data_IF_878575125581
#
_entry.id   IF_878575125581
#
_cell.length_a   1.000
_cell.length_b   1.000
_cell.length_c   1.000
_cell.angle_alpha   90.00
_cell.angle_beta   90.00
_cell.angle_gamma   90.00
#
_symmetry.space_group_name_H-M   'P 1'
#
loop_
_entity.id
_entity.type
_entity.pdbx_description
1 polymer ?
#
# COMPACT_ATOMS: atom_id res chain seq x y z
N UNK A 1 58.12 8.21 10.58
CA UNK A 1 57.68 7.43 9.71
C UNK A 1 56.48 7.18 10.68
N UNK A 2 56.10 7.11 12.15
CA UNK A 2 54.84 6.56 12.66
C UNK A 2 53.83 7.45 13.11
N UNK A 3 54.13 9.28 13.14
CA UNK A 3 53.16 9.92 12.68
C UNK A 3 52.24 10.32 12.03
N UNK A 4 52.81 10.21 10.97
CA UNK A 4 52.25 10.01 9.60
C UNK A 4 51.31 8.90 9.36
N UNK A 5 50.97 7.56 9.83
CA UNK A 5 50.23 6.93 9.52
C UNK A 5 48.30 7.24 10.26
N UNK A 6 48.57 7.72 11.61
CA UNK A 6 47.99 8.48 12.55
C UNK A 6 47.31 9.35 11.91
N UNK A 7 47.88 10.35 11.28
CA UNK A 7 47.69 11.75 10.83
C UNK A 7 46.58 10.84 9.88
N UNK A 8 47.05 10.12 8.92
CA UNK A 8 45.82 9.11 7.65
C UNK A 8 44.76 8.70 8.08
N UNK A 9 44.73 7.94 8.90
CA UNK A 9 43.78 7.47 9.61
C UNK A 9 42.72 8.24 10.11
N UNK A 10 42.89 9.21 10.53
CA UNK A 10 42.30 10.60 11.40
C UNK A 10 41.79 11.09 10.54
N UNK A 11 42.17 11.38 9.09
CA UNK A 11 41.72 12.25 7.55
C UNK A 11 41.00 11.15 6.80
N UNK A 12 41.24 10.10 7.16
CA UNK A 12 40.12 8.63 6.39
C UNK A 12 38.69 9.00 7.14
N UNK A 13 38.82 9.20 8.82
CA UNK A 13 37.38 8.81 9.68
C UNK A 13 36.86 10.53 9.45
N UNK A 14 37.67 11.34 9.10
CA UNK A 14 36.86 12.61 9.19
C UNK A 14 36.32 12.94 7.66
N UNK A 15 37.04 11.76 6.66
CA UNK A 15 36.47 12.15 5.63
C UNK A 15 35.11 11.37 5.37
N UNK A 16 34.92 9.90 6.12
CA UNK A 16 33.73 9.37 5.81
C UNK A 16 32.41 10.16 6.74
N UNK A 17 32.73 10.94 8.39
CA UNK A 17 31.85 11.56 8.57
C UNK A 17 30.58 12.81 8.20
N UNK A 18 31.86 13.21 7.01
CA UNK A 18 31.51 14.47 6.17
C UNK A 18 31.08 13.76 4.72
N UNK A 19 30.45 13.28 4.34
CA UNK A 19 29.99 12.66 3.56
C UNK A 19 28.16 11.97 3.66
N UNK A 20 27.94 12.21 4.58
CA UNK A 20 26.83 11.70 5.24
C UNK A 20 25.67 13.06 5.46
N UNK A 21 26.23 14.33 5.13
CA UNK A 21 25.72 16.02 5.30
C UNK A 21 24.97 15.98 3.75
N UNK A 22 25.20 15.74 2.61
CA UNK A 22 25.14 16.57 1.64
C UNK A 22 24.24 15.57 0.69
N UNK A 23 22.73 15.24 0.48
CA UNK A 23 21.79 14.77 -0.09
C UNK A 23 20.74 14.83 0.65
N UNK A 24 20.40 16.34 0.19
CA UNK A 24 19.01 16.46 0.34
C UNK A 24 19.03 16.99 -0.92
N UNK A 25 17.83 16.95 -1.86
CA UNK A 25 17.43 17.16 -3.07
C UNK A 25 17.72 16.06 -4.56
N UNK A 26 16.49 15.02 -4.03
CA UNK A 26 16.66 14.57 -5.18
C UNK A 26 15.19 13.64 -5.38
N UNK A 27 14.08 14.22 -5.26
CA UNK A 27 12.73 14.06 -5.12
C UNK A 27 12.35 13.46 -6.18
N UNK A 28 12.92 12.35 -6.53
CA UNK A 28 12.03 10.98 -6.92
C UNK A 28 12.59 9.85 -7.28
N UNK A 29 13.79 10.08 -6.37
CA UNK A 29 14.03 8.04 -6.60
C UNK A 29 14.25 7.92 -5.19
N UNK A 30 14.03 8.83 -3.59
CA UNK A 30 13.83 7.72 -2.71
C UNK A 30 12.55 7.41 -2.18
N UNK A 31 12.94 6.23 -1.69
CA UNK A 31 11.63 5.24 -1.15
C UNK A 31 11.75 5.95 0.27
N UNK A 32 10.20 6.81 0.52
CA UNK A 32 10.33 7.11 1.53
C UNK A 32 9.94 6.43 2.99
N UNK A 33 9.14 5.03 2.08
CA UNK A 33 8.48 3.61 3.20
C UNK A 33 9.97 3.28 3.52
N UNK A 34 10.78 2.97 3.18
CA UNK A 34 12.57 2.55 3.51
C UNK A 34 12.86 3.35 4.41
N UNK A 35 12.29 4.64 5.04
CA UNK A 35 12.91 5.72 5.85
C UNK A 35 12.00 5.98 7.18
N UNK A 36 11.20 5.30 7.46
CA UNK A 36 10.13 5.76 8.61
C UNK A 36 10.35 4.31 9.00
N UNK A 37 11.30 4.86 10.11
CA UNK A 37 11.68 4.08 11.37
C UNK A 37 10.68 4.76 12.45
N UNK A 38 9.91 5.15 12.34
CA UNK A 38 8.69 5.57 13.96
C UNK A 38 7.25 4.59 13.46
N UNK A 39 6.90 4.29 14.31
CA UNK A 39 5.86 2.95 14.05
C UNK A 39 4.57 3.68 14.49
N UNK A 40 4.19 5.08 15.13
CA UNK A 40 3.25 5.68 14.91
C UNK A 40 3.54 6.78 13.64
N UNK A 41 4.04 6.61 13.37
CA UNK A 41 4.05 7.66 11.74
C UNK A 41 3.77 6.68 10.63
N UNK A 42 4.12 5.45 10.62
CA UNK A 42 3.73 3.71 10.06
C UNK A 42 2.09 3.81 9.86
N UNK A 43 1.63 4.00 11.24
CA UNK A 43 0.27 3.63 11.70
C UNK A 43 -0.46 4.18 10.90
N UNK A 44 -0.40 5.62 10.79
CA UNK A 44 -1.08 6.64 10.45
C UNK A 44 -0.51 7.47 9.30
N UNK A 45 -0.28 7.17 8.32
CA UNK A 45 0.33 7.27 7.62
C UNK A 45 -0.85 7.24 5.93
N UNK A 46 -0.69 8.43 4.85
CA UNK A 46 -1.81 8.63 3.24
C UNK A 46 -0.75 7.83 2.45
N UNK A 47 -0.68 7.28 1.84
CA UNK A 47 -0.08 6.72 0.20
C UNK A 47 -0.07 7.97 -0.38
N UNK A 48 0.90 7.55 -1.41
CA UNK A 48 1.20 8.68 -2.07
C UNK A 48 0.60 8.47 -3.56
N UNK A 49 -1.05 8.64 -3.85
CA UNK A 49 -2.19 8.59 -4.62
C UNK A 49 -2.34 10.06 -5.31
N UNK A 50 -3.07 9.98 -6.50
CA UNK A 50 -3.63 11.25 -7.25
C UNK A 50 -4.66 12.00 -5.93
N UNK A 51 -5.65 11.19 -5.66
CA UNK A 51 -6.95 11.73 -4.60
C UNK A 51 -6.06 11.39 -3.22
N UNK A 52 -5.46 10.91 -2.52
CA UNK A 52 -4.98 11.32 -1.54
C UNK A 52 -4.06 12.63 -0.89
N UNK A 53 -4.64 13.01 0.40
CA UNK A 53 -3.99 13.75 0.66
C UNK A 53 -2.77 13.66 1.31
N UNK A 54 -1.90 14.58 2.12
CA UNK A 54 0.09 14.84 1.91
C UNK A 54 -0.23 13.92 3.32
N UNK A 55 -1.34 14.03 4.48
CA UNK A 55 -1.53 13.89 5.76
C UNK A 55 -2.79 13.41 6.26
N UNK A 56 -2.80 12.44 7.59
CA UNK A 56 -4.28 12.16 7.63
C UNK A 56 -4.36 13.57 8.41
N UNK A 57 -6.17 13.62 8.77
CA UNK A 57 -6.60 14.55 9.29
C UNK A 57 -8.42 13.93 8.93
N UNK A 58 -8.71 14.75 10.12
CA UNK A 58 -10.50 14.65 9.92
C UNK A 58 -11.36 15.40 9.30
N UNK A 59 -11.96 15.04 8.66
CA UNK A 59 -13.14 15.28 7.03
C UNK A 59 -14.06 15.92 7.76
N UNK A 60 -14.58 16.78 8.39
CA UNK A 60 -15.87 16.96 9.16
C UNK A 60 -17.17 17.31 7.92
N UNK A 61 -16.65 17.16 6.88
CA UNK A 61 -17.47 17.37 5.62
C UNK A 61 -17.97 15.87 4.97
N UNK A 62 -17.25 14.97 5.49
CA UNK A 62 -17.32 13.67 5.30
C UNK A 62 -18.54 13.12 6.08
N UNK A 63 -19.54 13.70 5.87
CA UNK A 63 -21.05 13.79 6.87
C UNK A 63 -21.90 12.45 6.55
N UNK A 64 -21.98 11.66 4.63
CA UNK A 64 -22.61 10.62 4.56
C UNK A 64 -21.91 10.56 3.38
N UNK A 65 -22.48 9.06 2.46
CA UNK A 65 -22.07 8.15 1.49
C UNK A 65 -21.33 7.07 2.37
N UNK A 66 -20.26 6.66 1.46
CA UNK A 66 -20.19 4.78 2.04
C UNK A 66 -18.61 5.62 3.10
N UNK A 67 -18.01 6.43 2.84
CA UNK A 67 -16.72 6.54 3.24
C UNK A 67 -16.59 6.87 4.59
N UNK A 68 -18.02 7.40 5.41
CA UNK A 68 -18.45 7.98 6.51
C UNK A 68 -17.19 8.03 7.62
N UNK A 69 -16.96 6.54 7.59
CA UNK A 69 -16.62 6.21 9.00
C UNK A 69 -15.05 6.32 8.84
N UNK A 70 -14.56 7.62 8.41
CA UNK A 70 -13.17 7.97 7.68
C UNK A 70 -12.98 9.04 8.50
N UNK A 71 -14.10 9.64 9.24
CA UNK A 71 -14.10 10.87 9.02
C UNK A 71 -13.66 11.97 9.94
N UNK A 72 -13.58 11.24 11.48
CA UNK A 72 -12.34 11.24 11.94
C UNK A 72 -10.88 11.57 11.40
N UNK A 73 -10.66 10.66 11.01
CA UNK A 73 -9.14 10.85 10.31
C UNK A 73 -9.09 9.94 9.40
N UNK A 74 -9.19 10.49 8.21
CA UNK A 74 -9.16 10.28 6.37
C UNK A 74 -7.67 10.83 5.80
N UNK A 75 -7.46 10.15 4.76
CA UNK A 75 -6.70 10.06 3.84
C UNK A 75 -7.50 11.07 2.70
N UNK A 76 -8.56 10.74 2.04
CA UNK A 76 -9.48 11.60 1.21
C UNK A 76 -9.77 12.92 1.62
N UNK A 77 -10.43 13.56 0.67
CA UNK A 77 -11.10 14.63 1.25
C UNK A 77 -12.70 14.41 1.23
N UNK A 78 -13.38 15.34 1.85
CA UNK A 78 -14.61 14.96 1.73
C UNK A 78 -15.71 15.01 0.82
N UNK A 79 -14.85 15.61 -0.78
CA UNK A 79 -15.54 15.85 -1.78
C UNK A 79 -15.40 13.87 -2.89
N UNK A 80 -13.82 13.80 -2.01
CA UNK A 80 -13.59 12.32 -2.78
C UNK A 80 -14.38 11.49 -2.02
N UNK A 81 -14.21 11.35 -0.47
CA UNK A 81 -15.15 10.33 -0.10
C UNK A 81 -16.75 9.79 -0.38
N UNK A 82 -17.52 11.46 -0.35
CA UNK A 82 -18.78 10.96 -0.73
C UNK A 82 -19.45 10.46 -2.22
N UNK A 83 -18.18 10.92 -3.31
CA UNK A 83 -18.49 10.44 -4.40
C UNK A 83 -17.83 9.37 -4.82
N UNK A 84 -16.82 8.28 -3.68
CA UNK A 84 -16.38 7.08 -3.85
C UNK A 84 -17.02 5.85 -4.31
N UNK A 85 -18.26 5.64 -4.46
CA UNK A 85 -19.74 4.66 -5.37
C UNK A 85 -20.21 5.38 -6.62
N UNK A 86 -20.20 7.03 -6.36
CA UNK A 86 -20.85 7.18 -8.27
C UNK A 86 -20.00 6.79 -8.98
N UNK A 87 -20.45 6.63 -10.34
CA UNK A 87 -19.82 6.64 -11.32
C UNK A 87 -18.54 7.34 -11.71
N UNK A 88 -17.19 6.73 -11.86
CA UNK A 88 -15.90 6.95 -10.74
C UNK A 88 -15.26 7.99 -11.35
N UNK A 89 -15.83 9.39 -11.33
CA UNK A 89 -15.62 10.25 -12.03
C UNK A 89 -14.27 10.98 -11.68
N UNK A 90 -13.34 10.64 -10.54
CA UNK A 90 -12.20 11.08 -10.31
C UNK A 90 -10.95 10.96 -10.59
N UNK A 91 -11.21 9.21 -10.97
CA UNK A 91 -10.17 8.83 -11.59
C UNK A 91 -10.00 9.72 -13.17
N UNK A 92 -8.23 9.82 -13.63
CA UNK A 92 -8.67 10.07 -15.19
C UNK A 92 -9.20 9.13 -15.84
N UNK A 93 -10.02 7.98 -15.96
CA UNK A 93 -10.62 7.26 -16.58
C UNK A 93 -11.71 6.91 -15.36
N UNK A 94 -12.67 7.08 -16.30
CA UNK A 94 -14.34 6.45 -15.76
C UNK A 94 -14.28 4.99 -15.60
N UNK A 95 -13.92 4.57 -14.19
CA UNK A 95 -14.08 2.87 -14.07
C UNK A 95 -15.67 2.27 -14.59
N UNK A 96 -15.84 1.85 -14.91
CA UNK A 96 -17.17 1.49 -15.36
C UNK A 96 -17.20 0.27 -14.44
N UNK A 97 -18.41 -0.03 -13.45
CA UNK A 97 -18.67 -1.27 -13.51
C UNK A 97 -20.06 -2.16 -14.14
N UNK A 98 -20.10 -1.35 -15.36
CA UNK A 98 -21.14 -1.96 -16.52
C UNK A 98 -20.50 -2.49 -17.72
N UNK A 99 -18.93 -2.54 -17.37
CA UNK A 99 -18.24 -3.24 -18.58
C UNK A 99 -18.73 -4.44 -19.47
N UNK A 100 -19.13 -5.46 -18.48
CA UNK A 100 -20.31 -6.40 -19.56
C UNK A 100 -21.59 -5.95 -19.40
N UNK A 101 -21.62 -5.19 -19.72
CA UNK A 101 -23.23 -4.52 -20.43
C UNK A 101 -24.52 -4.60 -19.79
N UNK A 102 -24.33 -5.03 -18.57
CA UNK A 102 -25.20 -4.91 -17.06
C UNK A 102 -24.36 -4.19 -15.55
N UNK A 103 -24.88 -3.48 -14.97
CA UNK A 103 -24.31 -2.70 -13.79
C UNK A 103 -23.55 -4.43 -12.94
N UNK A 104 -23.00 -3.86 -11.78
CA UNK A 104 -23.09 -4.97 -10.81
C UNK A 104 -24.35 -4.95 -10.19
N UNK A 105 -24.70 -5.71 -9.48
CA UNK A 105 -25.34 -5.67 -8.53
C UNK A 105 -25.39 -4.85 -7.24
N UNK A 106 -26.58 -4.37 -6.75
CA UNK A 106 -26.57 -3.05 -5.50
C UNK A 106 -25.28 -4.08 -4.28
N UNK A 107 -25.11 -5.00 -3.92
CA UNK A 107 -24.41 -5.62 -2.72
C UNK A 107 -23.08 -5.92 -3.21
N UNK A 108 -22.47 -6.46 -4.48
CA UNK A 108 -21.60 -6.27 -4.96
C UNK A 108 -20.84 -5.12 -5.34
N UNK A 109 -21.35 -3.96 -5.76
CA UNK A 109 -21.08 -2.87 -5.90
C UNK A 109 -20.84 -1.81 -4.05
N UNK A 110 -21.63 -2.29 -3.10
CA UNK A 110 -21.35 -1.27 -1.88
C UNK A 110 -19.93 -2.21 -1.51
N UNK A 111 -19.55 -3.46 -1.89
CA UNK A 111 -17.86 -3.75 -1.33
C UNK A 111 -17.06 -3.22 -2.07
N UNK A 112 -17.37 -3.19 -3.46
CA UNK A 112 -16.23 -2.41 -4.09
C UNK A 112 -16.16 -0.80 -3.54
N UNK A 113 -17.25 -0.81 -3.21
CA UNK A 113 -17.20 0.88 -2.32
C UNK A 113 -16.14 0.87 -1.37
N UNK A 114 -16.94 -0.41 -0.64
CA UNK A 114 -15.76 -0.32 0.72
C UNK A 114 -14.33 -0.49 0.91
N UNK A 115 -13.72 -1.13 -0.03
CA UNK A 115 -12.66 -1.38 -0.31
C UNK A 115 -11.91 -0.42 -0.96
N UNK A 116 -12.88 0.62 -1.83
CA UNK A 116 -12.29 1.98 -2.36
C UNK A 116 -12.06 2.80 -1.06
N UNK A 117 -13.20 2.89 -0.55
CA UNK A 117 -12.76 3.74 1.18
C UNK A 117 -11.68 3.60 1.59
N UNK A 118 -11.20 2.10 1.77
CA UNK A 118 -10.29 1.72 2.40
C UNK A 118 -9.47 1.83 1.48
N UNK A 119 -8.93 2.27 0.19
CA UNK A 119 -7.50 2.48 -0.19
C UNK A 119 -7.65 3.98 -0.49
N UNK A 120 -8.63 5.05 -0.62
CA UNK A 120 -8.74 6.32 -0.52
C UNK A 120 -8.46 7.06 0.69
N UNK A 121 -9.10 6.71 1.47
CA UNK A 121 -9.61 7.16 2.46
C UNK A 121 -9.15 7.13 4.02
N UNK A 122 -8.31 5.58 4.03
CA UNK A 122 -7.74 4.78 4.89
C UNK A 122 -6.22 5.56 5.75
N UNK A 123 -6.09 6.22 6.69
CA UNK A 123 -4.77 6.56 6.84
C UNK A 123 -3.91 5.31 7.83
N UNK A 124 -4.21 3.77 7.53
CA UNK A 124 -4.11 2.67 8.05
C UNK A 124 -3.31 1.25 7.46
N UNK A 125 -2.70 2.43 6.05
CA UNK A 125 -2.50 1.16 5.46
C UNK A 125 -0.57 1.02 5.23
N UNK A 126 -0.29 2.07 5.85
CA UNK A 126 1.31 2.19 6.32
C UNK A 126 2.05 1.51 6.20
N UNK A 127 1.78 -0.08 6.95
CA UNK A 127 2.26 -1.20 6.91
C UNK A 127 2.62 -1.92 5.65
N UNK A 128 1.38 -2.02 4.26
CA UNK A 128 1.35 -1.94 3.30
C UNK A 128 1.65 -1.38 1.81
N UNK A 129 2.17 -0.39 2.20
CA UNK A 129 2.69 0.77 1.20
C UNK A 129 3.74 -0.10 0.98
N UNK A 130 3.72 -0.13 -0.40
CA UNK A 130 5.03 -0.61 -1.43
C UNK A 130 5.18 0.17 -2.64
N UNK A 131 6.36 1.02 -2.93
CA UNK A 131 6.78 1.74 -3.56
C UNK A 131 6.32 1.12 -5.17
N UNK A 132 5.84 1.83 -6.20
CA UNK A 132 5.73 1.35 -7.63
C UNK A 132 6.27 2.71 -8.25
N UNK A 133 6.37 1.96 -9.69
CA UNK A 133 6.56 3.28 -10.71
C UNK A 133 6.08 3.45 -12.25
N UNK A 134 6.24 3.49 -13.37
CA UNK A 134 5.53 3.83 -14.03
C UNK A 134 4.08 4.44 -13.84
N UNK A 135 3.36 4.49 -13.54
CA UNK A 135 1.83 5.18 -13.13
C UNK A 135 1.89 6.64 -13.13
N UNK A 136 0.94 7.46 -13.75
CA UNK A 136 0.93 9.11 -13.59
C UNK A 136 -0.24 9.48 -12.37
N UNK A 137 -0.80 8.27 -11.92
CA UNK A 137 -1.67 8.79 -10.41
C UNK A 137 -1.25 8.21 -9.59
N UNK A 138 0.24 7.69 -9.53
CA UNK A 138 0.41 7.29 -7.88
C UNK A 138 1.90 6.67 -8.00
N UNK A 139 2.59 6.75 -6.67
CA UNK A 139 4.08 6.17 -6.75
C UNK A 139 3.94 5.26 -5.82
N UNK A 140 3.01 4.94 -5.06
CA UNK A 140 2.82 4.05 -4.10
C UNK A 140 1.22 3.16 -3.66
N UNK A 141 1.51 1.73 -3.93
CA UNK A 141 0.03 1.10 -3.56
C UNK A 141 -0.06 0.13 -2.50
N UNK A 142 -1.26 -0.30 -1.97
CA UNK A 142 -1.14 -1.46 -1.38
C UNK A 142 -0.87 -2.82 -1.85
N UNK A 143 -0.26 -3.56 -0.97
CA UNK A 143 0.02 -4.89 -1.21
C UNK A 143 0.27 -5.83 -0.02
N UNK A 144 -0.98 -7.30 -0.30
CA UNK A 144 -0.60 -7.66 0.97
C UNK A 144 -1.34 -7.54 2.20
N UNK A 145 -2.65 -6.70 1.91
CA UNK A 145 -3.09 -6.27 3.54
C UNK A 145 -3.81 -7.51 3.66
N UNK A 146 -3.73 -7.61 5.43
CA UNK A 146 -4.23 -8.81 5.53
C UNK A 146 -5.78 -8.98 6.07
N UNK A 147 -6.81 -9.30 4.94
CA UNK A 147 -7.75 -9.42 4.91
C UNK A 147 -8.57 -10.40 5.62
N UNK A 148 -9.91 -9.94 6.21
CA UNK A 148 -10.00 -11.17 7.05
C UNK A 148 -11.07 -12.23 6.22
N UNK A 149 -11.11 -13.24 6.41
CA UNK A 149 -11.29 -14.52 5.81
C UNK A 149 -13.01 -14.50 5.58
N UNK A 150 -13.81 -14.12 6.92
CA UNK A 150 -15.19 -13.81 6.73
C UNK A 150 -15.77 -12.61 6.04
N UNK A 151 -14.93 -11.28 5.64
CA UNK A 151 -15.06 -10.38 4.79
C UNK A 151 -14.92 -10.32 3.19
N UNK A 152 -13.55 -11.31 3.05
CA UNK A 152 -13.68 -12.02 1.58
C UNK A 152 -14.75 -12.81 0.87
N UNK A 153 -14.96 -13.75 2.41
CA UNK A 153 -16.71 -14.60 1.85
C UNK A 153 -17.73 -13.81 1.28
N UNK A 154 -17.69 -13.04 2.26
CA UNK A 154 -19.03 -12.13 1.87
C UNK A 154 -18.69 -10.89 1.26
N UNK A 155 -18.10 -10.33 0.94
CA UNK A 155 -17.85 -10.17 -0.68
C UNK A 155 -17.78 -10.79 -1.50
N UNK A 156 -17.45 -11.79 -1.72
CA UNK A 156 -17.36 -13.00 -2.70
C UNK A 156 -18.68 -13.20 -3.57
N UNK A 157 -19.37 -14.10 -1.98
CA UNK A 157 -20.45 -13.98 -2.27
C UNK A 157 -21.89 -13.03 -3.04
N UNK A 158 -21.34 -11.38 -2.66
CA UNK A 158 -22.40 -10.41 -3.05
C UNK A 158 -21.74 -10.52 -4.41
N UNK A 159 -20.77 -10.78 -4.86
CA UNK A 159 -20.29 -10.51 -6.40
C UNK A 159 -20.40 -12.08 -6.72
N UNK A 160 -20.33 -13.17 -6.83
CA UNK A 160 -20.56 -14.40 -7.26
C UNK A 160 -21.05 -14.21 -8.68
N UNK A 161 -22.34 -13.93 -8.66
CA UNK A 161 -23.58 -14.36 -9.93
C UNK A 161 -23.08 -12.88 -10.71
N UNK A 162 -22.57 -11.91 -10.32
CA UNK A 162 -22.48 -10.49 -11.14
C UNK A 162 -21.33 -11.42 -12.74
N UNK A 163 -21.09 -10.44 -13.45
CA UNK A 163 -20.26 -10.35 -14.39
C UNK A 163 -19.00 -9.28 -14.76
N UNK A 164 -18.37 -10.03 -15.32
CA UNK A 164 -17.01 -9.69 -15.73
C UNK A 164 -16.37 -10.37 -16.62
N UNK A 165 -15.17 -9.42 -17.29
CA UNK A 165 -14.41 -10.66 -18.85
C UNK A 165 -13.05 -10.71 -17.84
N UNK A 166 -12.69 -10.03 -16.85
CA UNK A 166 -11.02 -10.35 -16.58
C UNK A 166 -11.03 -10.55 -15.21
N UNK A 167 -10.42 -11.01 -14.81
CA UNK A 167 -9.85 -11.39 -13.07
C UNK A 167 -9.47 -10.50 -12.32
N UNK A 168 -8.40 -9.86 -13.26
CA UNK A 168 -7.52 -8.85 -12.48
C UNK A 168 -8.13 -7.48 -12.85
N UNK A 169 -9.18 -6.53 -12.17
CA UNK A 169 -9.31 -4.99 -12.05
C UNK A 169 -8.53 -4.08 -12.44
N UNK A 170 -7.32 -4.14 -11.73
CA UNK A 170 -5.74 -3.49 -11.66
C UNK A 170 -5.60 -3.20 -13.11
N UNK A 171 -5.11 -4.80 -14.19
CA UNK A 171 -4.79 -4.74 -15.42
C UNK A 171 -5.15 -5.58 -16.38
N UNK A 172 -6.13 -6.06 -16.40
CA UNK A 172 -6.94 -6.79 -17.00
C UNK A 172 -7.55 -6.15 -18.17
N UNK A 173 -8.09 -4.58 -17.80
CA UNK A 173 -8.55 -4.35 -18.90
C UNK A 173 -7.67 -3.68 -20.23
N UNK A 174 -8.87 -3.85 -21.14
CA UNK A 174 -8.22 -2.63 -22.06
C UNK A 174 -8.60 -1.08 -21.81
N UNK A 175 -8.34 -0.32 -21.81
CA UNK A 175 -8.09 1.24 -21.52
C UNK A 175 -8.62 2.05 -22.88
N UNK A 176 -9.97 2.68 -23.76
CA UNK A 176 -9.85 3.16 -24.53
C UNK A 176 -10.28 5.23 -24.23
N UNK A 177 -9.53 5.70 -24.96
CA UNK A 177 -9.98 6.95 -25.30
C UNK A 177 -11.36 7.38 -25.51
N UNK A 178 -12.20 8.09 -24.69
CA UNK A 178 -13.72 8.76 -24.71
C UNK A 178 -13.42 9.58 -26.04
N UNK A 179 -14.89 9.10 -26.77
CA UNK A 179 -14.68 10.29 -27.80
C UNK A 179 -15.27 11.87 -27.52
N UNK A 180 -15.41 12.14 -26.28
CA UNK A 180 -15.52 13.64 -26.17
C UNK A 180 -14.79 14.00 -25.39
N UNK A 181 -13.09 13.36 -25.54
CA UNK A 181 -12.33 13.63 -24.77
C UNK A 181 -12.32 13.55 -23.36
N UNK A 182 -13.29 13.25 -22.46
CA UNK A 182 -13.13 13.43 -21.24
C UNK A 182 -12.55 12.48 -20.33
N UNK A 183 -11.39 11.40 -20.71
CA UNK A 183 -10.72 10.71 -20.68
C UNK A 183 -10.56 9.26 -21.27
N UNK A 184 -10.56 8.15 -20.38
CA UNK A 184 -10.22 6.68 -20.91
C UNK A 184 -11.69 6.10 -20.35
N UNK A 185 -12.03 4.87 -20.78
CA UNK A 185 -12.96 3.72 -19.62
C UNK A 185 -12.43 2.89 -20.23
N UNK A 186 -12.56 1.72 -18.92
CA UNK A 186 -11.91 0.02 -19.21
C UNK A 186 -13.17 -0.42 -19.99
N UNK A 187 -12.82 -1.21 -20.94
CA UNK A 187 -13.76 -2.17 -21.62
C UNK A 187 -12.49 -3.68 -21.64
N UNK A 188 -13.74 -4.61 -22.16
CA UNK A 188 -13.02 -6.24 -21.79
C UNK A 188 -11.90 -5.65 -23.01
N UNK A 189 -11.24 -6.77 -22.54
CA UNK A 189 -10.53 -7.21 -23.28
C UNK A 189 -10.75 -8.08 -24.90
N UNK A 190 -10.11 -8.46 -25.93
CA UNK A 190 -10.79 -9.18 -27.63
C UNK A 190 -11.26 -9.96 -27.19
N UNK A 191 -12.89 -10.12 -28.36
CA UNK A 191 -13.87 -10.57 -28.05
C UNK A 191 -14.80 -9.98 -26.71
N UNK A 192 -14.44 -8.47 -26.10
CA UNK A 192 -15.59 -7.85 -25.83
C UNK A 192 -16.83 -8.57 -24.89
N UNK A 193 -17.96 -8.26 -25.08
CA UNK A 193 -19.11 -9.07 -24.39
C UNK A 193 -19.33 -10.47 -24.11
N UNK A 194 -18.35 -11.19 -25.46
CA UNK A 194 -18.61 -12.30 -25.52
C UNK A 194 -17.53 -12.94 -24.45
N UNK A 195 -16.57 -12.32 -23.56
CA UNK A 195 -15.74 -13.31 -22.49
C UNK A 195 -16.66 -12.87 -21.63
N UNK A 196 -17.89 -12.37 -21.05
CA UNK A 196 -18.43 -12.35 -20.27
C UNK A 196 -17.99 -13.51 -19.79
N UNK A 197 -18.45 -13.24 -18.43
CA UNK A 197 -18.48 -14.91 -17.49
C UNK A 197 -19.03 -14.68 -15.70
N UNK A 198 -19.60 -15.36 -15.23
CA UNK A 198 -19.67 -14.57 -13.95
C UNK A 198 -18.38 -14.95 -13.16
N UNK A 199 -18.33 -13.78 -11.93
CA UNK A 199 -17.24 -13.53 -11.12
C UNK A 199 -16.83 -15.07 -11.16
N UNK A 200 -17.70 -15.61 -10.45
CA UNK A 200 -17.27 -17.14 -9.52
C UNK A 200 -16.75 -18.14 -10.28
N UNK A 201 -16.84 -18.04 -12.23
CA UNK A 201 -16.24 -18.44 -12.58
C UNK A 201 -14.84 -18.54 -13.35
N UNK A 202 -14.84 -16.78 -13.35
CA UNK A 202 -13.74 -16.56 -13.34
C UNK A 202 -12.46 -16.42 -12.26
N UNK A 203 -12.93 -16.37 -11.29
CA UNK A 203 -11.93 -17.14 -10.00
C UNK A 203 -12.33 -18.41 -8.93
N UNK A 204 -12.74 -19.37 -10.48
CA UNK A 204 -12.55 -20.92 -9.78
C UNK A 204 -13.35 -21.19 -8.82
N UNK A 205 -14.72 -20.35 -7.91
CA UNK A 205 -15.32 -20.86 -7.66
C UNK A 205 -14.79 -20.33 -6.35
N UNK A 206 -13.80 -19.76 -6.03
CA UNK A 206 -13.17 -19.46 -4.86
C UNK A 206 -12.82 -18.07 -3.98
N UNK A 207 -13.20 -17.95 -3.10
CA UNK A 207 -13.29 -16.29 -2.68
C UNK A 207 -12.00 -15.81 -2.44
N UNK A 208 -11.26 -16.49 -1.87
CA UNK A 208 -9.50 -16.33 -2.06
C UNK A 208 -8.92 -15.74 -2.96
N UNK A 209 -9.03 -16.10 -3.81
CA UNK A 209 -8.70 -16.44 -5.57
C UNK A 209 -9.30 -14.98 -5.94
N UNK A 210 -10.71 -14.21 -5.72
CA UNK A 210 -11.33 -13.23 -5.96
C UNK A 210 -10.68 -12.10 -5.54
N UNK A 211 -10.31 -12.18 -3.65
CA UNK A 211 -10.28 -10.85 -2.65
C UNK A 211 -8.79 -10.62 -3.16
N UNK A 212 -8.16 -11.51 -3.68
CA UNK A 212 -6.36 -11.75 -3.93
C UNK A 212 -6.04 -11.26 -5.16
N UNK A 213 -7.03 -11.48 -6.00
CA UNK A 213 -6.59 -11.15 -7.38
C UNK A 213 -7.14 -9.96 -8.06
N UNK A 214 -8.47 -9.41 -7.61
CA UNK A 214 -9.30 -8.69 -8.26
C UNK A 214 -8.31 -7.21 -8.13
N UNK A 215 -7.66 -6.68 -6.78
CA UNK A 215 -6.83 -5.83 -7.04
C UNK A 215 -5.52 -5.94 -6.93
N UNK A 216 -4.95 -7.19 -7.62
CA UNK A 216 -3.89 -7.48 -7.79
C UNK A 216 -2.58 -7.31 -7.15
N UNK A 217 -3.27 -8.30 -5.98
CA UNK A 217 -2.22 -8.91 -4.61
C UNK A 217 -2.78 -7.52 -3.37
N UNK A 218 -3.56 -6.75 -3.91
CA UNK A 218 -3.94 -5.64 -2.67
C UNK A 218 -4.82 -6.01 -1.27
N UNK A 219 -4.91 -7.23 -1.37
CA UNK A 219 -5.42 -8.13 -0.06
C UNK A 219 -4.91 -9.81 0.04
N UNK A 220 -4.44 -9.83 0.64
CA UNK A 220 -3.79 -11.61 1.24
C UNK A 220 -5.14 -12.07 1.98
N UNK A 221 -5.68 -12.85 1.76
CA UNK A 221 -6.86 -13.44 3.07
C UNK A 221 -6.40 -14.36 3.96
N UNK A 222 -6.24 -13.86 5.42
CA UNK A 222 -6.19 -14.30 6.44
C UNK A 222 -7.12 -15.17 7.28
N UNK A 223 -7.06 -15.81 8.12
CA UNK A 223 -7.71 -16.53 9.24
C UNK A 223 -8.58 -15.15 9.94
N UNK A 224 -9.50 -15.46 10.35
CA UNK A 224 -10.70 -14.48 10.94
C UNK A 224 -9.72 -13.94 12.79
N UNK A 225 -9.04 -15.02 13.09
CA UNK A 225 -8.45 -15.32 14.20
C UNK A 225 -7.45 -14.63 14.36
N UNK A 226 -6.83 -14.09 13.09
CA UNK A 226 -5.32 -13.30 13.41
C UNK A 226 -5.93 -12.09 13.16
N UNK A 227 -4.90 -10.93 12.92
CA UNK A 227 -4.75 -9.60 12.90
C UNK A 227 -5.20 -9.15 11.60
N UNK A 228 -6.48 -8.72 11.35
CA UNK A 228 -7.02 -8.74 9.59
C UNK A 228 -7.75 -7.86 9.67
N UNK A 229 -7.96 -7.13 8.28
CA UNK A 229 -8.65 -5.61 8.06
C UNK A 229 -10.00 -5.74 7.82
N UNK A 230 -10.89 -5.58 8.14
CA UNK A 230 -12.38 -5.50 7.74
C UNK A 230 -12.59 -4.35 6.99
N UNK A 231 -13.48 -4.25 5.93
CA UNK A 231 -13.76 -3.90 4.40
C UNK A 231 -15.04 -3.08 5.05
N UNK A 232 -16.22 -3.76 5.91
CA UNK A 232 -17.41 -3.22 6.15
C UNK A 232 -17.48 -3.25 7.82
N UNK A 233 -16.99 -2.48 8.51
CA UNK A 233 -17.24 -1.77 10.26
C UNK A 233 -17.88 -0.36 10.18
N UNK A 234 -18.30 0.27 8.87
CA UNK A 234 -18.61 1.80 8.93
C UNK A 234 -19.69 2.25 8.79
N UNK A 235 -21.07 0.86 8.93
CA UNK A 235 -22.23 0.82 8.74
C UNK A 235 -22.99 1.99 9.95
N UNK A 236 -23.09 2.92 9.75
CA UNK A 236 -24.17 3.94 10.00
C UNK A 236 -24.20 4.75 11.76
N UNK A 237 -22.51 3.54 12.18
CA UNK A 237 -22.63 3.99 13.66
C UNK A 237 -20.99 4.42 13.42
N UNK A 238 -20.77 5.56 14.67
CA UNK A 238 -18.86 5.95 14.89
C UNK A 238 -18.36 5.32 15.85
N UNK A 239 -18.73 3.76 15.40
CA UNK A 239 -17.47 2.28 15.85
C UNK A 239 -16.33 3.30 15.43
N UNK A 240 -15.26 2.70 16.10
CA UNK A 240 -14.08 2.92 16.14
C UNK A 240 -14.07 2.26 15.20
N UNK A 241 -12.58 2.46 14.69
CA UNK A 241 -11.77 1.92 13.49
C UNK A 241 -11.32 0.45 13.62
N UNK A 242 -12.20 -0.23 13.71
CA UNK A 242 -11.48 -1.73 13.77
C UNK A 242 -9.70 -2.02 13.19
N UNK A 243 -9.65 -1.57 12.26
CA UNK A 243 -7.95 -1.80 11.70
C UNK A 243 -7.07 -1.37 12.23
N UNK A 244 -7.59 -0.03 12.81
CA UNK A 244 -6.23 0.60 13.77
C UNK A 244 -5.44 -0.09 14.72
N UNK A 245 -6.05 -1.27 15.04
CA UNK A 245 -4.96 -2.05 16.09
C UNK A 245 -4.10 -2.69 15.58
N UNK A 246 -4.27 -3.59 14.25
CA UNK A 246 -4.04 -4.08 13.28
C UNK A 246 -2.92 -3.50 12.68
N UNK A 247 -2.93 -2.31 12.03
CA UNK A 247 -2.23 -1.68 11.61
C UNK A 247 -1.00 -1.18 12.22
N UNK A 248 -1.23 -1.04 14.06
CA UNK A 248 0.04 -0.66 15.08
C UNK A 248 0.43 -1.36 15.60
N UNK A 249 -0.36 -2.78 15.55
CA UNK A 249 0.77 -4.02 16.00
C UNK A 249 1.41 -4.56 14.42
N UNK A 250 1.04 -4.25 13.49
CA UNK A 250 2.15 -4.56 11.90
C UNK A 250 2.98 -3.44 11.64
N UNK A 251 2.61 -2.16 12.20
CA UNK A 251 3.89 -0.53 12.25
C UNK A 251 4.94 -1.49 13.52
N UNK A 252 4.74 -2.04 14.75
CA UNK A 252 5.77 -2.08 15.61
C UNK A 252 6.38 -3.46 14.91
N UNK A 253 5.79 -4.16 15.12
CA UNK A 253 6.58 -5.05 14.34
C UNK A 253 7.75 -4.70 12.83
N UNK A 254 7.21 -4.34 12.11
CA UNK A 254 8.13 -3.58 11.07
C UNK A 254 9.07 -3.01 11.65
N UNK A 255 9.12 -1.93 12.51
CA UNK A 255 9.92 -0.77 12.62
C UNK A 255 11.07 -1.83 13.84
N UNK A 256 10.73 -2.46 14.57
CA UNK A 256 11.58 -3.54 15.06
C UNK A 256 12.41 -4.37 14.47
N UNK A 257 11.97 -5.04 13.28
CA UNK A 257 12.53 -6.16 12.56
C UNK A 257 13.46 -5.18 11.35
N UNK A 258 12.94 -3.44 11.19
CA UNK A 258 14.46 -2.60 10.57
C UNK A 258 15.78 -2.65 11.68
N UNK A 259 15.13 -2.01 12.95
CA UNK A 259 16.00 -1.64 14.57
C UNK A 259 17.02 -3.29 14.30
N UNK A 260 16.54 -4.23 14.16
CA UNK A 260 17.12 -5.77 14.84
C UNK A 260 18.20 -5.99 13.12
N UNK A 261 17.61 -5.70 11.95
CA UNK A 261 18.46 -5.82 10.90
C UNK A 261 19.75 -4.84 10.98
N UNK A 262 19.79 -3.74 11.26
CA UNK A 262 20.61 -2.91 11.47
C UNK A 262 21.54 -3.16 12.65
N UNK A 263 21.22 -3.28 13.80
CA UNK A 263 21.85 -3.83 14.81
C UNK A 263 22.99 -4.49 14.74
N UNK A 264 22.04 -5.88 13.82
CA UNK A 264 23.03 -7.19 13.49
C UNK A 264 24.22 -6.86 12.63
N UNK A 265 24.20 -5.66 11.54
CA UNK A 265 25.18 -5.27 10.84
C UNK A 265 26.12 -4.23 11.58
N UNK A 266 25.76 -3.48 12.74
CA UNK A 266 26.80 -3.50 13.32
C UNK A 266 27.28 -3.78 14.28
N UNK A 267 26.91 -4.85 14.72
CA UNK A 267 27.40 -6.18 15.38
C UNK A 267 28.70 -6.96 14.47
N UNK A 268 28.37 -7.26 13.35
CA UNK A 268 29.26 -7.87 12.84
C UNK A 268 30.62 -6.91 11.97
N UNK A 269 30.19 -5.61 11.49
CA UNK A 269 30.86 -4.28 11.43
C UNK A 269 32.58 -4.23 12.14
N UNK A 270 31.47 -4.36 14.03
CA UNK A 270 32.36 -4.39 14.85
C UNK A 270 33.44 -5.46 14.96
N UNK A 271 33.02 -6.67 14.65
CA UNK A 271 33.78 -7.60 15.16
C UNK A 271 34.34 -8.05 13.40
N UNK A 272 34.35 -7.56 12.67
CA UNK A 272 35.51 -7.48 11.82
C UNK A 272 36.33 -6.40 11.54
N UNK A 273 36.13 -5.29 11.80
CA UNK A 273 36.88 -4.36 12.32
C UNK A 273 38.10 -4.61 13.11
N UNK A 274 37.40 -5.36 14.66
CA UNK A 274 38.38 -5.90 15.19
C UNK A 274 39.28 -7.09 15.04
N UNK A 275 38.84 -7.83 14.15
CA UNK A 275 39.71 -9.03 13.41
C UNK A 275 41.01 -8.39 12.83
N UNK A 276 40.58 -7.26 11.69
CA UNK A 276 41.46 -6.58 10.96
C UNK A 276 42.51 -5.63 11.80
N UNK A 277 42.06 -5.67 13.08
CA UNK A 277 42.93 -4.83 13.70
C UNK A 277 43.78 -5.75 14.25
N UNK A 278 43.41 -6.66 15.25
CA UNK A 278 44.02 -7.91 15.56
C UNK A 278 45.14 -8.34 14.51
N UNK A 279 44.78 -8.97 13.11
CA UNK A 279 45.49 -8.54 12.34
C UNK A 279 46.80 -8.01 11.78
N UNK A 280 46.59 -7.07 11.90
CA UNK A 280 47.55 -5.94 11.41
C UNK A 280 48.44 -5.58 12.68
N UNK A 281 48.31 -5.91 13.70
CA UNK A 281 48.84 -5.74 14.94
C UNK A 281 49.57 -7.16 14.79
N UNK A 282 49.30 -8.18 14.41
CA UNK A 282 50.40 -9.68 14.39
C UNK A 282 51.30 -9.55 13.29
N UNK A 283 50.59 -8.57 12.39
CA UNK A 283 51.92 -8.54 11.08
C UNK A 283 52.92 -7.40 11.50
N UNK A 284 52.62 -6.27 12.18
CA UNK A 284 53.63 -5.56 12.83
C UNK A 284 54.60 -6.30 14.19
N UNK A 285 54.05 -6.94 13.98
CA UNK A 285 55.04 -7.71 15.53
C UNK A 285 55.80 -9.09 14.78
N UNK A 286 55.22 -9.70 13.47
CA UNK A 286 56.37 -10.05 13.11
C UNK A 286 57.41 -9.53 12.42
N UNK A 287 57.13 -8.06 11.71
CA UNK A 287 58.26 -7.36 10.89
C UNK A 287 59.04 -7.02 11.82
N UNK A 288 58.77 -6.99 13.32
CA UNK A 288 60.04 -6.72 13.66
C UNK A 288 60.97 -8.16 14.55
#
# INVERSE_FOLDING_TARGET
>A
PRQSILLLILQLIASSSTKTARQSNNNSRSNRLATINDANQLANLCMMGRLHKAEPGPEPGLTTGPCIGYSDSSCCTAEVGSRLGSNDEFAQAAFRLDHCGRRLSAECEKWFERSRCLYECSPNLGPWLVKVSGYSWRTERAYGVPLCHSQCQAWYAACAADLSCVPNWSSGFRWIRQANGSGYVNVCPDGGLAQCRSIAQLHNHKAEQFCETVWDGEFKVVPDGSPCFQLDWSTATRKANPNLAVTRAASREKVAAFYYSHASVLKTASSVLFGCALLVLRLCFVAF
#
